data_IF_968959595631
#
_entry.id   IF_968959595631
#
_cell.length_a   1.000
_cell.length_b   1.000
_cell.length_c   1.000
_cell.angle_alpha   90.00
_cell.angle_beta   90.00
_cell.angle_gamma   90.00
#
_symmetry.space_group_name_H-M   'P 1'
#
loop_
_entity.id
_entity.type
_entity.pdbx_description
1 polymer ?
#
# COMPACT_ATOMS: atom_id res chain seq x y z
N UNK A 1 -8.99 -4.33 9.10
CA UNK A 1 -8.77 -5.24 9.11
C UNK A 1 -7.50 -5.27 10.56
N UNK A 2 -7.88 -6.20 11.36
CA UNK A 2 -7.13 -6.26 13.01
C UNK A 2 -6.42 -7.85 12.70
N UNK A 3 -5.44 -7.62 11.86
CA UNK A 3 -4.04 -8.00 12.14
C UNK A 3 -3.34 -8.33 13.26
N UNK A 4 -2.90 -8.67 14.24
CA UNK A 4 -1.75 -8.69 15.29
C UNK A 4 -0.50 -9.02 15.03
N UNK A 5 -0.28 -9.66 13.83
CA UNK A 5 1.16 -9.72 13.30
C UNK A 5 1.72 -9.61 11.97
N UNK A 6 2.21 -8.90 11.49
CA UNK A 6 2.73 -8.60 10.04
C UNK A 6 2.86 -10.37 9.14
N UNK A 7 2.39 -10.20 8.12
CA UNK A 7 2.32 -11.06 7.03
C UNK A 7 1.38 -11.12 5.93
N UNK A 8 1.40 -12.62 5.68
CA UNK A 8 0.58 -12.77 4.37
C UNK A 8 -0.83 -13.32 4.41
N UNK A 9 -2.06 -12.56 3.96
CA UNK A 9 -3.26 -12.98 4.19
C UNK A 9 -4.52 -13.09 2.96
N UNK A 10 -5.39 -13.83 3.25
CA UNK A 10 -6.63 -13.67 2.18
C UNK A 10 -7.24 -12.60 2.63
N UNK A 11 -7.52 -11.52 2.11
CA UNK A 11 -8.67 -10.58 2.20
C UNK A 11 -9.79 -10.33 1.43
N UNK A 12 -10.99 -10.43 1.57
CA UNK A 12 -12.21 -9.99 0.91
C UNK A 12 -12.72 -9.05 1.01
N UNK A 13 -12.66 -8.06 0.24
CA UNK A 13 -13.11 -6.30 0.21
C UNK A 13 -14.50 -6.63 0.14
N UNK A 14 -14.85 -5.70 1.10
CA UNK A 14 -16.69 -5.23 1.03
C UNK A 14 -17.12 -5.40 -0.27
N UNK A 15 -18.48 -6.15 -0.15
CA UNK A 15 -19.48 -6.50 -1.60
C UNK A 15 -18.78 -6.91 -2.64
N UNK A 16 -17.17 -7.64 -2.26
CA UNK A 16 -16.62 -8.73 -2.91
C UNK A 16 -16.89 -10.25 -2.96
N UNK A 17 -17.40 -11.00 -3.56
CA UNK A 17 -17.13 -12.50 -3.21
C UNK A 17 -16.20 -13.34 -3.59
N UNK A 18 -15.22 -12.37 -4.13
CA UNK A 18 -13.56 -12.92 -4.44
C UNK A 18 -12.33 -12.33 -3.18
N UNK A 19 -11.76 -13.16 -2.55
CA UNK A 19 -10.73 -13.41 -1.94
C UNK A 19 -9.17 -12.99 -3.45
N UNK A 20 -8.22 -12.18 -2.22
CA UNK A 20 -6.95 -12.09 -2.89
C UNK A 20 -5.90 -11.68 -1.63
N UNK A 21 -4.60 -12.28 -1.93
CA UNK A 21 -3.53 -12.15 -0.99
C UNK A 21 -3.14 -10.61 -0.77
N UNK A 22 -2.46 -10.14 0.42
CA UNK A 22 -2.67 -9.31 0.43
C UNK A 22 -1.23 -9.44 1.57
N UNK A 23 -0.12 -8.69 1.56
CA UNK A 23 0.63 -8.53 3.06
C UNK A 23 -0.20 -7.63 3.85
N UNK A 24 -0.68 -7.84 5.34
CA UNK A 24 -0.46 -6.71 6.31
C UNK A 24 0.64 -6.21 7.54
N UNK A 25 0.51 -5.15 7.26
CA UNK A 25 1.73 -4.95 8.29
C UNK A 25 1.13 -4.24 9.17
N UNK A 26 1.38 -4.89 10.83
CA UNK A 26 0.73 -4.56 11.73
C UNK A 26 1.37 -4.27 12.91
N UNK A 27 3.02 -4.12 12.57
CA UNK A 27 3.70 -3.58 13.83
C UNK A 27 4.12 -2.17 13.32
N UNK A 28 3.82 -1.67 11.90
CA UNK A 28 4.89 -0.56 12.07
C UNK A 28 3.71 0.55 12.04
N UNK A 29 3.56 1.65 12.54
CA UNK A 29 2.40 2.85 11.69
C UNK A 29 1.26 3.02 12.73
N UNK A 30 1.46 1.81 13.53
CA UNK A 30 -0.21 1.49 14.67
C UNK A 30 -0.92 0.80 14.12
N UNK A 31 -0.47 -0.22 12.96
CA UNK A 31 -1.21 -1.64 12.43
C UNK A 31 -2.24 -1.18 11.89
N UNK A 32 -2.67 -2.53 10.80
CA UNK A 32 -3.55 -2.46 9.83
C UNK A 32 -3.55 -1.95 9.02
N UNK A 33 -2.56 -1.87 8.60
CA UNK A 33 -1.60 -1.16 6.65
C UNK A 33 -2.10 -2.55 5.71
N UNK A 34 -2.75 -2.30 4.73
CA UNK A 34 -2.25 -3.11 3.12
C UNK A 34 -0.85 -2.67 2.68
N UNK A 35 -0.22 -3.14 2.84
CA UNK A 35 0.74 -3.16 1.20
C UNK A 35 0.68 -3.14 -0.04
N UNK A 36 0.34 -2.59 -0.47
CA UNK A 36 0.05 -2.15 -1.85
C UNK A 36 1.01 -1.76 -3.23
N UNK A 37 2.26 -1.95 -2.75
CA UNK A 37 3.44 -1.74 -3.21
C UNK A 37 5.01 -2.06 -2.09
N UNK A 38 5.95 -2.90 -2.90
CA UNK A 38 6.86 -2.98 -1.78
C UNK A 38 8.23 -3.00 -2.95
N UNK A 39 9.29 -1.82 -2.62
CA UNK A 39 10.64 -2.59 -3.50
C UNK A 39 11.72 -2.43 -2.27
N UNK A 40 12.42 -3.22 -2.26
CA UNK A 40 13.79 -3.92 -1.49
C UNK A 40 15.16 -3.94 -2.01
N UNK A 41 15.05 -4.64 -3.09
CA UNK A 41 16.44 -4.54 -3.70
C UNK A 41 16.40 -4.97 -5.51
N UNK A 42 15.39 -4.17 -6.09
CA UNK A 42 15.26 -4.38 -7.77
C UNK A 42 15.20 -5.45 -8.11
N UNK A 43 14.71 -6.39 -7.75
CA UNK A 43 14.91 -7.81 -8.24
C UNK A 43 13.27 -8.09 -9.08
N UNK A 44 12.31 -7.45 -8.90
CA UNK A 44 11.44 -7.36 -9.57
C UNK A 44 11.69 -6.11 -10.73
N UNK A 45 11.29 -6.18 -12.16
CA UNK A 45 10.90 -5.09 -12.78
C UNK A 45 9.74 -4.23 -12.93
N UNK A 46 10.02 -3.12 -12.44
CA UNK A 46 8.87 -2.10 -12.33
C UNK A 46 8.11 -1.48 -13.83
N UNK A 47 9.22 -1.23 -14.63
CA UNK A 47 8.54 -0.97 -16.19
C UNK A 47 8.12 -2.22 -16.93
N UNK A 48 6.64 -1.88 -16.62
CA UNK A 48 5.32 -2.57 -17.01
C UNK A 48 4.22 -2.01 -17.87
N UNK A 49 3.63 -2.38 -18.93
CA UNK A 49 2.37 -2.49 -19.26
C UNK A 49 1.10 -2.18 -18.51
N UNK A 50 0.33 -1.46 -19.41
CA UNK A 50 -0.88 -1.23 -18.62
C UNK A 50 -1.55 -2.45 -17.87
N UNK A 51 -1.75 -3.20 -18.65
CA UNK A 51 -2.23 -4.95 -18.33
C UNK A 51 -1.99 -5.29 -16.85
N UNK A 52 -0.21 -4.95 -17.16
CA UNK A 52 0.39 -5.69 -15.74
C UNK A 52 -0.29 -4.35 -14.22
N UNK A 53 -0.19 -3.24 -14.85
CA UNK A 53 -0.23 -2.49 -13.52
C UNK A 53 -1.49 -2.54 -13.06
N UNK A 54 -2.51 -3.13 -14.47
CA UNK A 54 -3.75 -2.89 -13.68
C UNK A 54 -4.03 -4.04 -12.79
N UNK A 55 -3.38 -5.46 -13.14
CA UNK A 55 -3.90 -6.84 -12.44
C UNK A 55 -3.26 -7.04 -11.92
N UNK A 56 -1.60 -6.65 -11.42
CA UNK A 56 -0.65 -6.75 -10.10
C UNK A 56 0.52 -7.82 -10.91
N UNK A 57 1.74 -7.22 -10.42
CA UNK A 57 3.07 -8.16 -11.26
C UNK A 57 3.74 -8.30 -9.87
N UNK A 58 4.75 -9.23 -9.91
CA UNK A 58 5.79 -9.48 -8.34
C UNK A 58 4.89 -10.95 -7.75
N UNK A 59 5.34 -11.10 -6.61
CA UNK A 59 4.91 -12.28 -5.60
C UNK A 59 4.58 -11.51 -4.14
N UNK A 60 3.23 -11.13 -4.25
CA UNK A 60 2.93 -10.90 -2.66
C UNK A 60 3.26 -11.60 -1.40
N UNK A 61 4.31 -11.28 -0.96
CA UNK A 61 4.99 -11.77 0.58
C UNK A 61 5.84 -10.34 1.17
N UNK A 62 6.33 -10.84 2.62
CA UNK A 62 6.80 -10.05 3.50
C UNK A 62 8.43 -9.30 2.84
N UNK A 63 8.40 -10.27 2.24
CA UNK A 63 10.31 -10.21 1.84
C UNK A 63 10.07 -10.11 -0.01
N UNK A 64 9.13 -9.62 -0.33
CA UNK A 64 9.24 -9.84 -1.56
C UNK A 64 9.06 -8.12 -1.99
N UNK A 65 9.16 -8.02 -3.30
CA UNK A 65 9.02 -6.77 -4.60
C UNK A 65 7.80 -7.57 -5.18
N UNK A 66 6.78 -6.41 -4.79
CA UNK A 66 5.08 -6.40 -5.96
C UNK A 66 4.69 -5.43 -6.07
N UNK A 67 3.72 -5.46 -7.00
CA UNK A 67 2.67 -4.54 -7.26
C UNK A 67 1.06 -5.07 -6.97
N UNK A 68 0.04 -4.55 -5.87
CA UNK A 68 -0.83 -5.53 -6.04
C UNK A 68 -1.70 -5.41 -7.20
N UNK A 69 -2.09 -4.41 -8.19
CA UNK A 69 -2.85 -3.98 -9.19
C UNK A 69 -3.75 -3.12 -8.64
N UNK A 70 -4.07 -2.11 -9.54
CA UNK A 70 -4.77 -0.94 -9.89
C UNK A 70 -6.36 -1.91 -9.08
N UNK A 71 -6.91 -2.64 -9.85
CA UNK A 71 -8.27 -3.70 -10.21
C UNK A 71 -8.18 -3.56 -8.53
N UNK A 72 -7.60 -4.23 -7.69
CA UNK A 72 -7.36 -4.99 -6.25
C UNK A 72 -7.52 -3.38 -5.75
N UNK A 73 -6.38 -2.16 -5.50
CA UNK A 73 -6.70 -1.46 -5.21
C UNK A 73 -7.84 -0.86 -4.67
N UNK A 74 -8.52 -0.30 -6.15
CA UNK A 74 -9.76 0.13 -6.62
C UNK A 74 -10.68 -0.95 -5.56
N UNK A 75 -10.98 -1.90 -5.01
CA UNK A 75 -11.78 -2.77 -4.89
C UNK A 75 -11.60 -2.46 -3.34
N UNK A 76 -10.12 -2.39 -2.68
CA UNK A 76 -10.41 -1.29 -1.34
C UNK A 76 -10.41 0.10 -0.98
N UNK A 77 -10.32 0.61 -2.23
CA UNK A 77 -10.85 1.79 -1.85
C UNK A 77 -11.98 2.51 -2.39
N UNK A 78 -13.15 1.89 -2.89
CA UNK A 78 -14.23 2.02 -3.03
C UNK A 78 -15.30 2.73 -2.12
N UNK A 79 -14.77 2.22 -0.96
CA UNK A 79 -16.36 2.34 0.16
C UNK A 79 -16.00 3.39 1.05
N UNK A 80 -14.83 3.71 1.42
CA UNK A 80 -14.69 5.01 2.08
C UNK A 80 -13.22 5.67 1.85
N UNK A 81 -13.31 6.88 2.94
CA UNK A 81 -12.10 7.64 2.53
C UNK A 81 -10.56 6.49 3.57
N UNK A 82 -9.85 6.77 2.80
CA UNK A 82 -8.90 5.95 3.28
C UNK A 82 -7.53 6.53 3.56
N UNK A 83 -6.18 6.32 4.40
CA UNK A 83 -5.14 7.03 4.53
C UNK A 83 -4.00 6.05 3.17
N UNK A 84 -2.79 6.71 3.09
CA UNK A 84 -1.94 5.87 2.43
C UNK A 84 -0.98 6.52 2.96
N UNK A 85 0.04 5.75 3.29
CA UNK A 85 1.26 5.62 3.97
C UNK A 85 2.23 5.41 2.57
N UNK A 86 3.43 5.93 2.69
CA UNK A 86 4.82 5.59 1.88
C UNK A 86 5.98 6.02 2.87
N UNK A 87 6.54 4.83 2.84
CA UNK A 87 8.14 4.90 3.91
C UNK A 87 9.30 4.79 2.66
N UNK A 88 9.90 5.53 2.54
CA UNK A 88 11.35 5.53 2.29
C UNK A 88 12.43 5.43 2.74
N UNK A 89 13.32 4.56 2.40
CA UNK A 89 14.33 4.47 3.50
C UNK A 89 15.63 4.38 2.47
N UNK A 90 16.51 5.74 2.87
CA UNK A 90 17.42 6.29 2.10
C UNK A 90 19.20 5.75 2.62
N UNK A 91 19.65 6.04 1.88
CA UNK A 91 21.06 5.62 2.11
C UNK A 91 22.05 6.74 2.24
N UNK A 92 22.81 7.04 3.47
CA UNK A 92 22.62 6.44 4.81
C UNK A 92 21.32 5.84 5.33
N UNK A 93 20.97 4.97 6.67
CA UNK A 93 19.34 4.80 6.71
C UNK A 93 18.88 5.85 7.26
N UNK A 94 18.21 6.60 6.65
CA UNK A 94 17.10 7.02 7.34
C UNK A 94 15.51 6.79 6.87
N UNK A 95 14.98 6.66 7.77
CA UNK A 95 13.72 6.61 7.45
C UNK A 95 12.71 7.69 6.95
N UNK A 96 11.85 7.98 5.91
CA UNK A 96 10.73 9.00 6.15
C UNK A 96 9.61 8.08 5.81
N UNK A 97 8.29 8.78 6.40
CA UNK A 97 7.02 8.40 6.19
C UNK A 97 6.38 9.97 5.70
N UNK A 98 5.57 9.48 4.64
CA UNK A 98 4.55 10.30 3.74
C UNK A 98 2.81 9.87 4.18
N UNK A 99 2.18 10.51 5.11
CA UNK A 99 1.36 10.20 4.78
C UNK A 99 -0.23 10.96 3.96
N UNK A 100 -0.79 10.48 3.44
CA UNK A 100 -1.35 11.18 2.68
C UNK A 100 -3.06 10.52 2.41
N UNK A 101 -4.09 11.88 2.66
CA UNK A 101 -5.46 11.61 2.91
C UNK A 101 -6.08 11.40 1.44
N UNK A 102 -6.81 9.83 1.23
CA UNK A 102 -7.09 9.64 0.19
C UNK A 102 -8.66 9.98 0.01
N UNK A 103 -9.57 10.58 -0.55
CA UNK A 103 -11.50 10.20 -0.30
C UNK A 103 -11.19 9.67 -1.66
N UNK A 104 -12.86 9.28 -2.35
CA UNK A 104 -13.12 9.49 -3.37
C UNK A 104 -14.14 10.83 -3.96
N UNK A 105 -13.70 11.73 -4.57
CA UNK A 105 -14.79 12.70 -5.33
C UNK A 105 -14.38 12.50 -6.99
N UNK A 106 -15.78 12.41 -7.20
CA UNK A 106 -16.78 11.60 -8.44
C UNK A 106 -16.17 10.74 -7.95
N UNK A 107 -16.05 9.86 -9.62
CA UNK A 107 -15.54 8.16 -10.02
C UNK A 107 -14.27 8.29 -9.72
N UNK A 108 -13.14 9.18 -8.98
CA UNK A 108 -11.56 9.18 -9.13
C UNK A 108 -11.35 9.46 -7.81
N UNK A 109 -10.68 8.61 -7.35
CA UNK A 109 -9.90 8.35 -6.20
C UNK A 109 -8.70 9.60 -5.85
N UNK A 110 -8.69 10.19 -5.45
CA UNK A 110 -8.03 11.74 -4.78
C UNK A 110 -7.29 11.71 -3.87
N UNK A 111 -6.00 12.36 -4.07
CA UNK A 111 -5.39 12.41 -2.55
C UNK A 111 -5.97 14.01 -2.13
N UNK A 112 -6.11 14.43 -0.98
CA UNK A 112 -7.04 15.57 -0.61
C UNK A 112 -6.05 15.98 0.86
N UNK A 113 -5.17 15.73 0.87
CA UNK A 113 -4.27 16.15 2.55
C UNK A 113 -3.05 15.15 2.02
N UNK A 114 -1.94 16.02 2.68
CA UNK A 114 -0.81 14.93 2.89
C UNK A 114 -0.30 15.78 4.29
N UNK A 115 0.91 14.65 4.78
CA UNK A 115 1.40 15.68 5.95
C UNK A 115 2.51 14.20 6.01
N UNK A 116 4.01 14.76 6.97
CA UNK A 116 4.88 13.97 6.93
C UNK A 116 5.25 14.27 7.88
N UNK A 117 5.89 12.78 8.75
CA UNK A 117 6.20 12.54 9.78
C UNK A 117 7.61 13.61 10.55
N UNK A 118 7.45 13.71 11.79
CA UNK A 118 7.87 14.88 12.64
C UNK A 118 8.99 15.38 12.99
N UNK A 119 9.80 14.74 11.95
CA UNK A 119 11.23 13.86 12.22
C UNK A 119 12.31 14.77 11.93
N UNK A 120 11.51 14.93 10.38
CA UNK A 120 11.57 16.26 9.48
C UNK A 120 11.76 17.41 9.64
N UNK A 121 10.59 17.88 10.51
CA UNK A 121 9.93 19.15 10.54
C UNK A 121 10.45 20.33 11.48
N UNK A 122 12.09 19.52 11.95
CA UNK A 122 12.53 19.97 13.19
C UNK A 122 14.34 20.61 12.51
N UNK A 123 14.23 20.43 11.21
CA UNK A 123 15.42 21.06 10.76
C UNK A 123 14.84 22.06 10.08
#
# INVERSE_FOLDING_TARGET
MQADVSGRYLLRPVGSSKTFAVVCEAESLGGGWIVIQQRINGTVEFNRNWEDYKNGFGSVGQFNEFWLGLKRMHQLTTYDSYELAVELKTNPPTMVTLYFLISKLLERTTIIGYSVDSDIAKE
#
